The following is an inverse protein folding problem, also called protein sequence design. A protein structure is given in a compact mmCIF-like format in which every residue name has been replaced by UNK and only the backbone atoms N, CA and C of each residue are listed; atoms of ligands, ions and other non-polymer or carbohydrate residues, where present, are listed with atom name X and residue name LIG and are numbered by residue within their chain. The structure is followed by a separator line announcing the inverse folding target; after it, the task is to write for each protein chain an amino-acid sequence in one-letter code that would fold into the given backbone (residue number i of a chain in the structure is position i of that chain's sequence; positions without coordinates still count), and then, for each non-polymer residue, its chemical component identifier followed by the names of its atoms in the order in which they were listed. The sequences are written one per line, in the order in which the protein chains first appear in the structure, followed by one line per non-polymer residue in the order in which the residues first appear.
data_IF_987341744666
#
_entry.id   IF_987341744666
#
_cell.length_a   1.000
_cell.length_b   1.000
_cell.length_c   1.000
_cell.angle_alpha   90.00
_cell.angle_beta   90.00
_cell.angle_gamma   90.00
#
_symmetry.space_group_name_H-M   'P 1'
#
loop_
_entity.id
_entity.type
_entity.pdbx_description
1 polymer ?
#
# COMPACT_ATOMS: atom_id res chain seq x y z
N UNK A 1 -9.47 29.84 -2.03
CA UNK A 1 -9.47 28.61 -1.62
C UNK A 1 -9.78 28.33 -1.01
N UNK A 2 -10.97 27.24 -1.26
CA UNK A 2 -11.41 26.45 -0.11
C UNK A 2 -11.24 26.26 0.72
N UNK A 3 -11.48 25.70 1.85
CA UNK A 3 -10.78 25.59 3.23
C UNK A 3 -10.59 24.06 3.39
N UNK A 4 -9.21 23.62 4.24
CA UNK A 4 -9.41 22.09 4.77
C UNK A 4 -10.17 21.13 4.74
N UNK A 5 -10.82 22.01 5.86
CA UNK A 5 -12.09 20.84 6.12
C UNK A 5 -13.33 20.70 5.00
N UNK A 6 -13.36 21.98 4.07
CA UNK A 6 -14.49 21.90 3.21
C UNK A 6 -13.53 20.69 2.15
N UNK A 7 -12.16 20.63 1.79
CA UNK A 7 -11.51 19.80 1.12
C UNK A 7 -11.57 18.43 0.98
N UNK A 8 -11.85 18.40 2.75
CA UNK A 8 -11.46 16.70 3.41
C UNK A 8 -13.12 16.36 3.13
N UNK A 9 -13.93 16.90 3.42
CA UNK A 9 -15.38 16.99 3.32
C UNK A 9 -16.07 16.34 1.66
N UNK A 10 -15.70 17.26 0.63
CA UNK A 10 -15.64 16.78 -0.43
C UNK A 10 -15.16 15.75 -1.25
N UNK A 11 -13.32 15.30 -0.41
CA UNK A 11 -12.93 13.88 -0.68
C UNK A 11 -14.21 12.81 -0.01
N UNK A 12 -14.51 12.73 1.16
CA UNK A 12 -15.75 12.19 1.71
C UNK A 12 -17.10 11.22 1.29
N UNK A 13 -17.38 12.33 0.69
CA UNK A 13 -18.48 12.50 -0.25
C UNK A 13 -18.29 11.94 -2.32
N UNK A 14 -17.18 12.42 -2.13
CA UNK A 14 -16.77 12.06 -3.38
C UNK A 14 -16.56 9.91 -3.62
N UNK A 15 -15.97 9.76 -2.42
CA UNK A 15 -15.36 8.13 -2.25
C UNK A 15 -16.15 7.71 -1.11
N UNK A 16 -17.60 7.89 -0.90
CA UNK A 16 -18.24 7.44 0.30
C UNK A 16 -18.42 6.11 0.13
N UNK A 17 -18.40 5.54 -1.18
CA UNK A 17 -18.74 4.24 -1.59
C UNK A 17 -17.67 3.46 -0.83
N UNK A 18 -16.32 3.93 -0.91
CA UNK A 18 -15.08 3.16 -0.81
C UNK A 18 -14.63 3.39 0.69
N UNK A 19 -15.09 4.68 1.37
CA UNK A 19 -14.67 4.94 3.10
C UNK A 19 -15.61 4.01 3.66
N UNK A 20 -16.91 3.73 3.21
CA UNK A 20 -17.60 2.95 4.11
C UNK A 20 -18.31 1.93 3.62
N UNK A 21 -17.12 0.97 2.62
CA UNK A 21 -17.37 -0.39 1.87
C UNK A 21 -17.27 -1.47 3.25
N UNK A 22 -16.77 -0.78 4.44
CA UNK A 22 -16.63 -1.92 5.33
C UNK A 22 -17.60 -2.15 6.28
N UNK A 23 -19.32 -1.10 6.08
CA UNK A 23 -20.40 -1.96 6.69
C UNK A 23 -21.20 -2.74 5.91
N UNK A 24 -20.92 -2.96 4.51
CA UNK A 24 -21.76 -3.86 3.35
C UNK A 24 -20.35 -4.96 3.40
N UNK A 25 -19.48 -5.14 3.68
CA UNK A 25 -17.95 -6.21 3.51
C UNK A 25 -17.54 -6.32 4.34
N UNK A 26 -17.91 -7.10 5.25
CA UNK A 26 -17.34 -7.35 6.68
C UNK A 26 -15.48 -7.61 7.09
N UNK A 27 -15.02 -8.35 5.21
CA UNK A 27 -13.85 -8.51 5.04
C UNK A 27 -13.18 -6.98 5.30
N UNK A 28 -13.79 -6.66 4.63
CA UNK A 28 -12.79 -4.95 4.65
C UNK A 28 -12.83 -4.34 6.32
N UNK A 29 -11.63 -3.85 6.44
CA UNK A 29 -11.32 -3.91 7.76
C UNK A 29 -11.64 -2.19 7.33
N UNK A 30 -12.56 -1.37 9.11
CA UNK A 30 -12.98 -0.26 9.10
C UNK A 30 -11.47 0.82 8.77
N UNK A 31 -10.57 0.30 9.29
CA UNK A 31 -8.99 1.56 9.23
C UNK A 31 -8.38 1.21 7.77
N UNK A 32 -7.82 1.67 7.28
CA UNK A 32 -6.29 1.84 6.53
C UNK A 32 -5.01 1.35 7.15
N UNK A 33 -4.92 0.78 7.81
CA UNK A 33 -3.60 0.75 8.68
C UNK A 33 -2.50 -0.42 7.73
N UNK A 34 -3.67 -1.31 7.63
CA UNK A 34 -3.03 -2.60 6.32
C UNK A 34 -2.35 -1.54 4.85
N UNK A 35 -2.53 -0.87 4.49
CA UNK A 35 -2.37 0.06 3.48
C UNK A 35 -1.18 0.91 3.39
N UNK A 36 -1.20 1.62 4.43
CA UNK A 36 -0.37 2.72 5.37
C UNK A 36 0.92 1.93 5.63
N UNK A 37 0.80 0.61 6.11
CA UNK A 37 1.88 -0.39 5.93
C UNK A 37 2.71 -0.97 5.34
N UNK A 38 2.15 -1.36 4.15
CA UNK A 38 2.57 -1.80 2.83
C UNK A 38 2.74 -0.41 1.88
N UNK A 39 2.74 0.84 2.42
CA UNK A 39 3.37 1.87 1.47
C UNK A 39 4.71 2.65 2.62
N UNK A 40 4.71 2.33 3.74
CA UNK A 40 5.46 2.62 4.69
C UNK A 40 6.61 2.66 4.41
N UNK A 41 7.24 1.30 3.78
CA UNK A 41 8.82 1.04 3.70
C UNK A 41 9.61 1.81 2.45
N UNK A 42 8.05 2.14 1.70
CA UNK A 42 8.93 3.16 0.24
C UNK A 42 8.91 4.84 0.98
N UNK A 43 8.22 4.94 1.47
CA UNK A 43 8.86 6.23 2.16
C UNK A 43 9.76 5.91 3.36
N UNK A 44 10.30 5.30 4.39
CA UNK A 44 11.27 4.81 4.83
C UNK A 44 12.45 4.57 4.12
N UNK A 45 12.78 3.98 2.32
CA UNK A 45 13.23 4.13 1.72
C UNK A 45 14.10 5.56 1.00
N UNK A 46 12.83 6.03 1.17
CA UNK A 46 13.06 7.67 0.46
C UNK A 46 13.87 8.34 1.87
N UNK A 47 13.64 8.28 2.81
CA UNK A 47 13.81 9.26 3.87
C UNK A 47 15.08 9.10 4.76
N UNK A 48 14.93 7.39 4.61
CA UNK A 48 16.40 7.10 5.55
C UNK A 48 18.02 6.17 4.59
N UNK A 49 17.54 5.83 3.63
CA UNK A 49 18.15 5.01 3.04
C UNK A 49 18.55 5.52 1.59
N UNK A 50 18.74 6.80 1.13
CA UNK A 50 19.60 7.17 0.21
C UNK A 50 18.63 7.57 -0.76
N UNK A 51 17.28 7.58 -0.80
CA UNK A 51 16.16 7.47 -1.83
C UNK A 51 16.71 6.80 -2.72
N UNK A 52 15.96 7.00 -4.20
CA UNK A 52 16.35 6.21 -5.44
C UNK A 52 16.73 7.17 -6.63
N UNK A 53 17.81 6.44 -7.12
CA UNK A 53 18.81 7.11 -8.11
C UNK A 53 18.48 7.05 -9.95
N UNK A 54 17.49 5.79 -9.67
CA UNK A 54 17.20 6.07 -10.88
C UNK A 54 14.74 5.58 -10.90
N UNK A 55 14.52 6.11 -11.83
CA UNK A 55 13.04 5.45 -11.79
C UNK A 55 13.42 3.67 -11.80
N UNK A 56 13.90 3.66 -12.47
CA UNK A 56 14.25 1.79 -12.51
C UNK A 56 14.12 1.25 -11.61
N UNK A 57 15.45 1.98 -10.92
CA UNK A 57 14.93 1.04 -9.20
C UNK A 57 13.98 1.19 -8.31
N UNK A 58 13.57 2.69 -8.33
CA UNK A 58 12.35 2.55 -7.73
C UNK A 58 11.24 1.64 -8.06
N UNK A 59 10.83 1.16 -9.66
CA UNK A 59 10.13 0.66 -9.88
C UNK A 59 10.47 -0.71 -9.40
N UNK A 60 11.08 -1.54 -9.95
CA UNK A 60 12.08 -2.71 -9.33
C UNK A 60 11.75 -3.18 -8.01
N UNK A 61 11.91 -1.86 -6.65
CA UNK A 61 12.02 -1.77 -5.11
C UNK A 61 10.11 -1.63 -4.96
N UNK A 62 9.58 -1.23 -6.06
CA UNK A 62 8.08 -1.27 -5.69
C UNK A 62 7.39 -2.72 -5.84
N UNK A 63 8.27 -3.79 -7.48
CA UNK A 63 7.49 -4.76 -8.19
C UNK A 63 8.10 -5.81 -7.06
N UNK A 64 8.76 -5.61 -6.43
CA UNK A 64 9.65 -7.10 -5.56
C UNK A 64 8.93 -6.42 -4.14
N UNK A 65 8.67 -5.72 -3.63
CA UNK A 65 8.05 -5.17 -2.44
C UNK A 65 6.29 -5.90 -2.67
N UNK A 66 5.46 -5.71 -3.77
CA UNK A 66 4.68 -5.69 -4.14
C UNK A 66 4.05 -7.19 -4.52
N UNK A 67 5.07 -7.54 -4.88
CA UNK A 67 5.04 -9.56 -4.98
C UNK A 67 5.41 -10.19 -3.61
N UNK A 68 6.34 -9.57 -2.61
CA UNK A 68 6.11 -10.47 -1.30
C UNK A 68 5.41 -10.26 -0.83
N UNK A 69 4.46 -8.69 -0.53
CA UNK A 69 3.28 -8.64 0.07
C UNK A 69 1.95 -9.51 -0.02
N UNK A 70 1.77 -9.64 -1.79
CA UNK A 70 1.04 -10.62 -1.92
C UNK A 70 0.89 -12.09 -1.90
N UNK A 71 2.15 -12.10 -1.39
CA UNK A 71 2.65 -13.89 -1.38
C UNK A 71 2.20 -13.97 0.32
N UNK A 72 2.54 -13.18 1.12
CA UNK A 72 2.00 -12.68 2.76
C UNK A 72 0.86 -13.10 2.84
N UNK A 73 -0.20 -11.92 1.80
CA UNK A 73 -1.80 -12.32 1.96
C UNK A 73 -2.30 -13.09 1.53
N UNK A 74 -1.27 -14.09 0.65
CA UNK A 74 -1.39 -15.68 0.52
C UNK A 74 -1.25 -16.79 1.52
N UNK A 75 -0.73 -16.35 2.49
CA UNK A 75 -0.17 -17.05 3.68
C UNK A 75 0.79 -17.93 3.47
N UNK A 76 1.65 -17.63 2.62
CA UNK A 76 2.90 -18.06 1.72
C UNK A 76 4.11 -17.13 2.51
N UNK A 77 5.13 -17.74 2.88
CA UNK A 77 6.27 -17.62 3.95
C UNK A 77 7.09 -17.18 2.43
N UNK A 78 7.76 -16.01 2.81
CA UNK A 78 8.89 -15.09 2.13
C UNK A 78 10.17 -15.92 1.34
N UNK A 79 10.33 -17.09 2.11
CA UNK A 79 11.60 -17.87 1.67
C UNK A 79 10.48 -19.03 0.46
N UNK A 80 9.69 -19.11 0.34
CA UNK A 80 8.61 -20.12 -0.59
C UNK A 80 8.48 -19.30 -1.82
N UNK A 81 7.82 -18.05 -1.22
CA UNK A 81 7.55 -16.71 -2.69
C UNK A 81 9.27 -17.18 -3.48
N UNK A 82 10.08 -16.56 -2.96
CA UNK A 82 11.14 -16.28 -3.19
C UNK A 82 11.87 -17.54 -3.70
N UNK A 83 11.59 -18.84 -3.87
CA UNK A 83 11.94 -19.82 -4.10
C UNK A 83 11.44 -20.55 -5.81
N UNK A 84 9.94 -19.95 -5.52
CA UNK A 84 8.75 -19.62 -6.77
C UNK A 84 9.34 -18.63 -8.23
N UNK A 85 9.79 -18.07 -8.00
CA UNK A 85 10.55 -16.65 -9.04
C UNK A 85 12.04 -17.71 -9.71
N UNK A 86 12.59 -18.00 -8.67
CA UNK A 86 14.54 -18.18 -9.18
C UNK A 86 13.92 -20.13 -9.57
N UNK A 87 13.19 -21.13 -9.23
CA UNK A 87 13.24 -22.28 -10.04
C UNK A 87 12.10 -21.72 -10.69
#
# INVERSE_FOLDING_TARGET
KQTPSQNLWNRFVKYDDRILAFLEHPDIPFDNNQAERDIRMTKVKQKVSGTFRSKEGAESFCQIRSFMRTMKKQKQSDLQAIGQVIA
#
